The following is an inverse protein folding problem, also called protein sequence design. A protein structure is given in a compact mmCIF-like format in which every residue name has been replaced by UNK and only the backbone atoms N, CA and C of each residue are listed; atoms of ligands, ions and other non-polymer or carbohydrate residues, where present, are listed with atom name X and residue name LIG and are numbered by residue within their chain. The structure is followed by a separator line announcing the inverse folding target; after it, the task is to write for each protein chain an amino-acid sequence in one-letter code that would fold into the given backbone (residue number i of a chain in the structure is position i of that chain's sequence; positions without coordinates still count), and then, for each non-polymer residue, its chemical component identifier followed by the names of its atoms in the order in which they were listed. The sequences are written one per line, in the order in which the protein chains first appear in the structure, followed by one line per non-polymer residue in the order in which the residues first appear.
data_IF_251670740033
#
_entry.id   IF_251670740033
#
_cell.length_a   1.000
_cell.length_b   1.000
_cell.length_c   1.000
_cell.angle_alpha   90.00
_cell.angle_beta   90.00
_cell.angle_gamma   90.00
#
_symmetry.space_group_name_H-M   'P 1'
#
loop_
_entity.id
_entity.type
_entity.pdbx_description
1 polymer ?
#
# COMPACT_ATOMS: atom_id res chain seq x y z
N UNK A 1 -31.38 -0.79 -51.66
CA UNK A 1 -31.84 -0.72 -50.26
C UNK A 1 -30.23 -0.29 -49.68
N UNK A 2 -30.29 0.60 -48.58
CA UNK A 2 -29.74 0.83 -47.94
C UNK A 2 -29.08 -0.31 -46.99
N UNK A 3 -27.76 -0.40 -46.81
CA UNK A 3 -27.05 -1.60 -46.12
C UNK A 3 -27.38 -1.32 -44.77
N UNK A 4 -27.70 -2.53 -44.00
CA UNK A 4 -27.88 -2.67 -42.55
C UNK A 4 -26.60 -2.89 -41.70
N UNK A 5 -26.41 -3.10 -40.36
CA UNK A 5 -24.82 -2.80 -39.73
C UNK A 5 -24.93 -4.31 -39.94
N UNK A 6 -25.88 -4.95 -39.71
CA UNK A 6 -25.55 -6.56 -39.76
C UNK A 6 -24.95 -7.27 -40.93
N UNK A 7 -25.94 -6.66 -42.22
CA UNK A 7 -24.70 -7.11 -43.36
C UNK A 7 -23.30 -7.32 -43.67
N UNK A 8 -22.98 -6.09 -42.37
CA UNK A 8 -21.36 -6.08 -42.38
C UNK A 8 -20.39 -6.38 -41.30
N UNK A 9 -21.03 -7.01 -40.33
CA UNK A 9 -20.33 -7.73 -39.48
C UNK A 9 -19.54 -8.44 -39.12
N UNK A 10 -19.39 -9.44 -40.01
CA UNK A 10 -18.25 -10.13 -40.38
C UNK A 10 -16.74 -9.55 -41.19
N UNK A 11 -17.23 -8.35 -42.07
CA UNK A 11 -16.21 -7.32 -42.45
C UNK A 11 -15.31 -6.93 -41.29
N UNK A 12 -16.74 -5.86 -40.37
CA UNK A 12 -15.81 -5.34 -39.04
C UNK A 12 -15.04 -6.31 -38.07
N UNK A 13 -15.63 -7.50 -37.48
CA UNK A 13 -14.75 -8.89 -36.89
C UNK A 13 -13.55 -8.72 -37.75
N UNK A 14 -13.44 -9.38 -38.73
CA UNK A 14 -12.05 -8.86 -39.76
C UNK A 14 -11.33 -8.22 -39.38
N UNK A 15 -11.54 -6.77 -39.71
CA UNK A 15 -10.60 -5.06 -39.46
C UNK A 15 -10.39 -5.56 -38.00
N UNK A 16 -11.22 -5.84 -36.82
CA UNK A 16 -11.11 -5.80 -36.19
C UNK A 16 -10.31 -7.03 -35.04
N UNK A 17 -10.32 -8.17 -35.80
CA UNK A 17 -8.82 -9.38 -35.86
C UNK A 17 -7.68 -8.82 -35.69
N UNK A 18 -7.80 -8.08 -37.16
CA UNK A 18 -6.36 -7.62 -37.61
C UNK A 18 -5.09 -6.65 -36.48
N UNK A 19 -5.80 -5.43 -35.88
CA UNK A 19 -5.51 -4.95 -34.64
C UNK A 19 -5.09 -5.27 -33.28
N UNK A 20 -5.57 -6.97 -33.04
CA UNK A 20 -5.04 -7.49 -32.25
C UNK A 20 -3.28 -7.19 -31.63
N UNK A 21 -2.70 -7.72 -32.61
CA UNK A 21 -1.57 -7.54 -32.41
C UNK A 21 -0.56 -6.30 -32.05
N UNK A 22 -1.52 -4.88 -32.28
CA UNK A 22 -0.99 -3.87 -31.91
C UNK A 22 -1.80 -3.42 -30.66
N UNK A 23 -2.48 -4.26 -30.21
CA UNK A 23 -2.74 -4.25 -28.49
C UNK A 23 -1.90 -4.43 -27.68
N UNK A 24 -1.39 -3.44 -26.95
CA UNK A 24 0.00 -3.76 -26.19
C UNK A 24 -0.17 -3.26 -24.40
N UNK A 25 -1.38 -2.82 -24.31
CA UNK A 25 -1.86 -2.10 -22.97
C UNK A 25 -1.93 -3.48 -21.84
N UNK A 26 -1.58 -4.53 -21.83
CA UNK A 26 -1.27 -6.07 -21.27
C UNK A 26 -0.92 -5.63 -19.57
N UNK A 27 -0.23 -5.11 -19.70
CA UNK A 27 -0.07 -4.30 -18.07
C UNK A 27 -0.93 -3.53 -16.97
N UNK A 28 -2.48 -3.57 -17.96
CA UNK A 28 -3.80 -2.49 -17.59
C UNK A 28 -4.73 -3.97 -17.31
N UNK A 29 -4.70 -4.36 -16.18
CA UNK A 29 -5.50 -5.90 -15.90
C UNK A 29 -7.57 -5.10 -16.65
N UNK A 30 -7.70 -4.13 -16.25
CA UNK A 30 -9.35 -3.56 -16.52
C UNK A 30 -9.32 -2.90 -18.14
N UNK A 31 -8.41 -3.60 -19.15
CA UNK A 31 -8.50 -3.30 -20.57
C UNK A 31 -7.89 -4.05 -21.35
N UNK A 32 -8.94 -5.31 -21.42
CA UNK A 32 -8.32 -6.08 -22.57
C UNK A 32 -9.20 -5.84 -23.82
N UNK A 33 -8.11 -6.42 -24.50
CA UNK A 33 -8.71 -6.35 -26.39
C UNK A 33 -10.05 -6.91 -26.94
N UNK A 34 -10.95 -7.77 -25.76
CA UNK A 34 -11.97 -7.99 -26.19
C UNK A 34 -13.53 -7.03 -25.68
N UNK A 35 -13.07 -6.63 -24.76
CA UNK A 35 -13.88 -5.37 -24.12
C UNK A 35 -13.50 -3.80 -25.19
N UNK A 36 -12.22 -3.51 -25.46
CA UNK A 36 -12.09 -2.68 -26.24
C UNK A 36 -12.49 -2.82 -27.94
N UNK A 37 -12.61 -4.03 -28.33
CA UNK A 37 -13.73 -4.68 -29.64
C UNK A 37 -15.20 -4.04 -29.37
N UNK A 38 -15.48 -5.03 -28.08
CA UNK A 38 -17.04 -4.21 -28.06
C UNK A 38 -17.32 -2.64 -27.85
N UNK A 39 -16.54 -2.26 -27.42
CA UNK A 39 -16.66 -0.75 -26.80
C UNK A 39 -16.46 -0.03 -28.68
N UNK A 40 -15.64 -0.37 -29.29
CA UNK A 40 -15.82 -0.04 -31.26
C UNK A 40 -16.74 -0.41 -31.74
N UNK A 41 -17.18 -1.63 -31.95
CA UNK A 41 -18.38 -2.67 -32.18
C UNK A 41 -19.49 -1.24 -32.10
N UNK A 42 -19.70 -0.94 -30.94
CA UNK A 42 -20.91 0.04 -30.21
C UNK A 42 -20.79 1.56 -31.35
N UNK A 43 -19.73 1.89 -31.21
CA UNK A 43 -19.00 2.95 -31.77
C UNK A 43 -19.60 3.08 -32.83
N UNK A 44 -19.19 1.90 -34.17
CA UNK A 44 -19.23 1.39 -35.28
C UNK A 44 -20.94 1.86 -35.19
N UNK A 45 -22.18 1.49 -34.89
CA UNK A 45 -23.08 1.37 -34.81
C UNK A 45 -23.83 2.43 -34.34
N UNK A 46 -23.38 3.12 -33.64
CA UNK A 46 -23.82 4.44 -33.40
C UNK A 46 -23.51 5.39 -34.29
N UNK A 47 -22.66 5.42 -34.99
CA UNK A 47 -21.90 6.03 -36.19
C UNK A 47 -22.46 5.37 -37.89
N UNK A 48 -23.57 4.78 -37.66
CA UNK A 48 -23.27 3.91 -38.86
C UNK A 48 -24.08 4.73 -40.14
N UNK A 49 -25.01 5.19 -39.62
CA UNK A 49 -25.71 6.58 -40.14
C UNK A 49 -24.62 7.90 -41.22
N UNK A 50 -23.66 7.99 -40.16
CA UNK A 50 -22.47 8.77 -40.53
C UNK A 50 -21.82 8.01 -42.25
N UNK A 51 -21.71 7.18 -42.42
CA UNK A 51 -21.17 6.60 -43.51
C UNK A 51 -21.91 6.75 -44.64
N UNK A 52 -21.34 6.89 -46.07
CA UNK A 52 -21.83 7.41 -47.05
C UNK A 52 -21.94 6.39 -48.14
N UNK A 53 -22.79 5.58 -47.66
CA UNK A 53 -22.90 4.19 -48.72
C UNK A 53 -22.62 3.90 -50.27
N UNK A 54 -22.20 5.40 -50.59
CA UNK A 54 -22.04 5.33 -52.39
C UNK A 54 -20.25 5.09 -52.28
N UNK A 55 -19.59 5.20 -50.87
CA UNK A 55 -18.17 5.27 -50.74
C UNK A 55 -17.72 3.42 -49.85
N UNK A 56 -16.43 3.21 -50.24
CA UNK A 56 -16.23 1.80 -50.02
C UNK A 56 -16.44 1.41 -48.05
N UNK A 57 -16.90 1.01 -47.77
CA UNK A 57 -17.22 0.53 -46.11
C UNK A 57 -15.87 0.42 -45.24
N UNK A 58 -15.31 -0.35 -46.28
CA UNK A 58 -13.60 -0.85 -45.64
C UNK A 58 -12.94 0.27 -45.25
N UNK A 59 -13.14 1.38 -46.23
CA UNK A 59 -12.39 2.69 -45.66
C UNK A 59 -12.85 3.45 -44.72
N UNK A 60 -13.92 3.37 -44.22
CA UNK A 60 -14.72 4.43 -43.52
C UNK A 60 -14.62 3.56 -42.10
N UNK A 61 -14.81 2.07 -42.32
CA UNK A 61 -14.64 1.28 -40.93
C UNK A 61 -13.39 1.47 -40.52
N UNK A 62 -12.34 1.10 -41.09
CA UNK A 62 -10.73 1.35 -40.74
C UNK A 62 -10.08 2.77 -40.10
N UNK A 63 -10.97 3.54 -40.54
CA UNK A 63 -11.22 5.19 -40.30
C UNK A 63 -11.42 5.11 -38.92
N UNK A 64 -12.50 4.46 -38.29
CA UNK A 64 -13.41 4.74 -37.29
C UNK A 64 -12.80 3.84 -36.27
N UNK A 65 -12.25 2.81 -36.72
CA UNK A 65 -11.86 1.71 -35.81
C UNK A 65 -10.13 2.23 -35.52
N UNK A 66 -9.64 2.68 -36.39
CA UNK A 66 -8.30 3.68 -35.56
C UNK A 66 -8.32 4.84 -35.10
N UNK A 67 -9.24 5.40 -35.49
CA UNK A 67 -9.45 6.32 -34.42
C UNK A 67 -10.12 6.42 -33.03
N UNK A 68 -10.82 5.13 -32.93
CA UNK A 68 -11.32 4.79 -31.98
C UNK A 68 -10.16 4.01 -30.68
N UNK A 69 -9.53 3.07 -31.33
CA UNK A 69 -8.17 2.58 -30.81
C UNK A 69 -7.15 3.51 -30.24
N UNK A 70 -6.69 4.43 -31.43
CA UNK A 70 -5.90 6.28 -30.40
C UNK A 70 -6.74 6.43 -29.13
N UNK A 71 -8.03 6.68 -29.50
CA UNK A 71 -8.86 7.68 -28.37
C UNK A 71 -8.86 6.46 -27.09
N UNK A 72 -8.99 5.10 -26.91
CA UNK A 72 -9.08 4.58 -26.26
C UNK A 72 -8.11 4.21 -25.38
N UNK A 73 -6.65 3.93 -25.99
CA UNK A 73 -5.15 4.21 -25.32
C UNK A 73 -5.01 5.22 -25.08
N UNK A 74 -4.95 6.63 -25.81
CA UNK A 74 -4.91 7.48 -25.12
C UNK A 74 -5.90 8.09 -23.63
N UNK A 75 -7.17 7.82 -23.39
CA UNK A 75 -7.68 7.94 -22.13
C UNK A 75 -7.71 7.00 -21.01
N UNK A 76 -7.26 5.67 -21.70
CA UNK A 76 -6.59 4.59 -20.42
C UNK A 76 -5.79 4.73 -19.95
N UNK A 77 -4.37 5.30 -20.80
CA UNK A 77 -2.81 5.09 -20.69
C UNK A 77 -2.60 6.62 -20.44
N UNK A 78 -2.36 6.92 -21.79
CA UNK A 78 -1.60 8.34 -22.31
C UNK A 78 -2.04 9.79 -21.90
N UNK A 79 -3.56 9.66 -21.17
CA UNK A 79 -3.72 10.84 -20.05
C UNK A 79 -3.05 11.46 -19.10
N UNK A 80 -2.50 9.47 -18.39
CA UNK A 80 -2.41 9.59 -16.93
C UNK A 80 -0.52 9.18 -16.54
N UNK A 81 -0.09 8.90 -18.29
CA UNK A 81 1.50 8.53 -18.64
C UNK A 81 2.43 9.77 -17.83
N UNK A 82 3.56 9.36 -17.29
CA UNK A 82 4.53 10.59 -17.04
C UNK A 82 5.10 11.20 -18.38
N UNK A 83 5.13 12.58 -18.47
CA UNK A 83 5.88 13.42 -19.48
C UNK A 83 7.36 12.53 -19.77
N UNK A 84 7.90 11.94 -19.06
CA UNK A 84 9.48 11.19 -19.34
C UNK A 84 8.71 10.35 -20.60
N UNK A 85 7.80 9.31 -20.86
CA UNK A 85 7.71 8.77 -21.64
C UNK A 85 7.41 8.54 -23.06
N UNK A 86 7.74 9.80 -23.63
CA UNK A 86 8.00 10.47 -24.82
C UNK A 86 9.39 11.77 -25.12
N UNK A 87 9.56 11.91 -23.42
CA UNK A 87 10.77 12.66 -23.19
C UNK A 87 11.67 12.73 -23.95
N UNK A 88 13.28 13.20 -24.73
CA UNK A 88 14.21 13.07 -24.98
C UNK A 88 15.46 12.57 -24.14
N UNK A 89 15.30 13.00 -22.85
CA UNK A 89 15.57 12.72 -21.61
C UNK A 89 15.59 11.64 -20.76
N UNK A 90 14.56 10.77 -21.39
CA UNK A 90 14.30 9.69 -20.68
C UNK A 90 15.76 8.33 -21.46
N UNK A 91 16.04 8.29 -19.85
CA UNK A 91 17.32 7.08 -20.15
C UNK A 91 16.78 5.59 -19.33
N UNK A 92 15.28 5.39 -18.94
CA UNK A 92 14.89 4.33 -19.12
C UNK A 92 14.84 4.50 -17.33
N UNK A 93 13.54 3.94 -16.58
CA UNK A 93 13.26 3.35 -15.17
C UNK A 93 13.19 4.82 -14.57
N UNK A 94 13.81 5.19 -13.57
CA UNK A 94 13.98 6.73 -12.74
C UNK A 94 15.04 7.81 -13.37
N UNK A 95 15.68 7.10 -14.24
CA UNK A 95 17.14 7.74 -15.18
C UNK A 95 16.54 9.07 -15.90
N UNK A 96 17.42 10.08 -15.94
CA UNK A 96 17.10 11.43 -16.90
C UNK A 96 18.25 11.71 -17.23
N UNK A 97 18.96 12.12 -18.24
CA UNK A 97 19.98 11.95 -18.84
C UNK A 97 20.64 14.15 -19.00
N UNK A 98 19.41 14.21 -19.00
CA UNK A 98 19.27 16.16 -18.84
C UNK A 98 19.47 16.56 -17.64
N UNK A 99 18.40 16.07 -16.22
CA UNK A 99 18.75 16.84 -15.37
C UNK A 99 20.55 16.12 -14.62
N UNK A 100 20.32 17.65 -13.95
CA UNK A 100 21.82 17.42 -12.78
C UNK A 100 21.67 16.13 -11.84
N UNK A 101 20.84 16.12 -11.19
CA UNK A 101 20.66 14.43 -10.16
C UNK A 101 20.93 13.56 -11.30
N UNK A 102 21.18 13.37 -12.29
CA UNK A 102 20.38 12.30 -13.52
C UNK A 102 19.29 11.43 -12.85
N UNK A 103 18.44 11.85 -12.34
CA UNK A 103 17.24 11.36 -12.05
C UNK A 103 16.00 11.75 -12.13
N UNK A 104 14.82 11.21 -12.58
CA UNK A 104 13.50 11.75 -12.89
C UNK A 104 12.98 11.87 -11.40
N UNK A 105 12.38 13.49 -11.44
CA UNK A 105 11.88 13.93 -9.98
C UNK A 105 11.39 15.26 -10.35
N UNK A 106 11.36 15.76 -9.13
CA UNK A 106 10.71 17.22 -8.57
C UNK A 106 11.54 18.71 -9.89
N UNK A 107 12.49 18.49 -9.84
CA UNK A 107 13.67 19.07 -10.62
C UNK A 107 13.47 19.23 -11.99
N UNK A 108 12.47 18.39 -12.80
CA UNK A 108 11.44 18.86 -14.37
C UNK A 108 10.37 19.68 -13.79
N UNK A 109 10.25 20.57 -14.15
CA UNK A 109 8.63 20.86 -14.18
C UNK A 109 7.50 20.59 -14.62
N UNK A 110 7.83 19.74 -15.86
CA UNK A 110 6.55 18.96 -16.57
C UNK A 110 6.46 17.51 -15.44
N UNK A 111 7.36 17.21 -15.03
CA UNK A 111 7.19 15.79 -14.40
C UNK A 111 7.20 16.50 -12.86
N UNK A 112 7.33 17.58 -12.64
CA UNK A 112 6.71 17.97 -10.69
C UNK A 112 5.57 18.20 -11.18
N UNK A 113 4.67 18.96 -11.92
CA UNK A 113 3.06 18.71 -12.28
C UNK A 113 2.32 17.81 -12.07
N UNK A 114 3.48 16.64 -12.91
CA UNK A 114 2.27 15.71 -13.06
C UNK A 114 2.42 14.51 -11.85
N UNK A 115 3.70 14.36 -11.11
CA UNK A 115 3.60 14.05 -10.16
C UNK A 115 2.29 14.42 -8.63
N UNK A 116 1.85 15.97 -8.92
CA UNK A 116 1.17 16.32 -7.87
C UNK A 116 -0.50 16.24 -8.33
N UNK A 117 -1.00 15.76 -9.67
CA UNK A 117 -1.88 15.56 -10.41
C UNK A 117 -2.43 14.31 -10.95
N UNK A 118 -1.15 13.60 -11.44
CA UNK A 118 -1.77 12.80 -12.26
C UNK A 118 -0.88 11.48 -11.78
N UNK A 119 -0.20 11.09 -10.82
CA UNK A 119 0.92 10.19 -10.32
C UNK A 119 -0.32 9.41 -9.80
N UNK A 120 -1.16 9.83 -8.62
CA UNK A 120 -1.91 8.50 -7.87
C UNK A 120 -2.68 8.10 -9.35
N UNK A 121 -3.60 8.60 -9.84
CA UNK A 121 -4.32 7.78 -11.05
C UNK A 121 -3.32 7.25 -12.06
N UNK A 122 -2.58 7.19 -12.00
CA UNK A 122 -1.17 6.78 -12.90
C UNK A 122 -0.61 5.25 -12.14
N UNK A 123 -0.55 5.25 -10.74
CA UNK A 123 -0.25 4.56 -9.94
C UNK A 123 -1.53 3.25 -9.70
N UNK A 124 -2.48 3.88 -9.72
CA UNK A 124 -3.56 2.84 -9.37
C UNK A 124 -4.33 2.56 -10.83
N UNK A 125 -3.94 2.42 -11.84
CA UNK A 125 -4.00 2.32 -12.91
C UNK A 125 -3.15 0.45 -13.57
N UNK A 126 -1.59 1.35 -13.20
CA UNK A 126 -0.77 0.08 -13.32
C UNK A 126 -0.88 -1.00 -11.86
N UNK A 127 -1.42 -0.76 -10.69
CA UNK A 127 -1.32 -1.47 -9.65
C UNK A 127 -1.45 -2.99 -10.03
N UNK A 128 -0.43 -3.43 -9.78
CA UNK A 128 -0.93 -5.06 -10.03
C UNK A 128 -2.16 -5.75 -9.04
N UNK A 129 -2.69 -6.51 -9.66
CA UNK A 129 -3.99 -7.80 -8.43
C UNK A 129 -2.86 -8.10 -7.16
N UNK A 130 -3.32 -7.92 -6.28
CA UNK A 130 -2.69 -8.76 -5.39
C UNK A 130 -2.45 -10.13 -5.50
N UNK A 131 -3.51 -11.07 -5.55
CA UNK A 131 -2.90 -12.05 -6.06
C UNK A 131 -1.73 -12.78 -6.91
N UNK A 132 -1.23 -11.25 -7.33
CA UNK A 132 0.48 -11.85 -7.86
C UNK A 132 1.57 -11.04 -7.57
N UNK A 133 1.73 -10.29 -6.52
CA UNK A 133 2.15 -9.82 -5.62
C UNK A 133 2.51 -11.21 -4.56
N UNK A 134 3.51 -11.90 -5.15
CA UNK A 134 4.07 -12.91 -3.87
C UNK A 134 5.35 -11.66 -2.91
N UNK A 135 5.45 -10.59 -2.65
CA UNK A 135 6.04 -10.02 -1.84
C UNK A 135 5.21 -9.44 -0.77
N UNK A 136 4.24 -9.94 -1.07
CA UNK A 136 3.24 -9.07 0.16
C UNK A 136 3.14 -10.89 1.12
N UNK A 137 3.39 -11.62 0.42
CA UNK A 137 2.99 -13.18 1.00
C UNK A 137 3.96 -13.29 2.00
N UNK A 138 5.52 -12.78 1.77
CA UNK A 138 7.07 -13.19 2.26
C UNK A 138 7.31 -11.35 3.36
N UNK A 139 6.57 -10.56 3.97
CA UNK A 139 6.57 -10.04 4.99
C UNK A 139 6.98 -10.86 5.61
N UNK A 140 8.02 -11.25 6.07
CA UNK A 140 8.31 -11.53 7.94
C UNK A 140 8.12 -10.71 8.50
N UNK A 141 6.89 -11.01 9.51
CA UNK A 141 7.22 -9.44 10.31
C UNK A 141 8.19 -10.41 11.86
N UNK A 142 9.30 -9.51 11.64
CA UNK A 142 10.40 -9.40 12.41
C UNK A 142 9.60 -9.04 13.89
N UNK A 143 8.67 -10.29 13.95
CA UNK A 143 8.24 -10.22 15.55
C UNK A 143 8.93 -10.05 16.20
N UNK A 144 8.80 -8.83 17.55
CA UNK A 144 9.53 -8.27 18.72
C UNK A 144 9.08 -9.68 19.58
N UNK A 145 10.12 -10.45 19.95
CA UNK A 145 9.94 -11.95 20.59
C UNK A 145 9.89 -11.47 22.37
N UNK A 146 8.37 -10.72 22.57
CA UNK A 146 7.75 -10.18 24.01
C UNK A 146 8.47 -11.02 25.11
N UNK A 147 8.11 -12.49 25.01
CA UNK A 147 8.47 -13.77 26.01
C UNK A 147 10.26 -13.50 26.60
N UNK A 148 10.87 -13.34 25.42
CA UNK A 148 12.19 -13.39 25.79
C UNK A 148 12.57 -11.58 26.17
N UNK A 149 11.90 -10.86 25.82
CA UNK A 149 12.28 -9.44 26.47
C UNK A 149 11.64 -9.19 27.83
N UNK A 150 10.68 -9.96 28.07
CA UNK A 150 10.08 -9.74 29.57
C UNK A 150 10.72 -10.57 29.96
N UNK A 151 11.19 -11.93 30.13
CA UNK A 151 11.94 -13.08 30.82
C UNK A 151 13.23 -12.36 31.45
N UNK A 152 14.30 -11.56 30.20
CA UNK A 152 15.02 -10.71 30.50
C UNK A 152 15.12 -9.64 31.51
N UNK A 153 13.73 -9.11 31.32
CA UNK A 153 13.81 -8.09 32.23
C UNK A 153 13.00 -8.16 33.77
N UNK A 154 12.63 -9.72 34.03
CA UNK A 154 12.42 -10.10 35.36
C UNK A 154 13.20 -10.49 35.70
N UNK A 155 14.44 -11.35 35.11
CA UNK A 155 15.65 -11.77 35.77
C UNK A 155 16.79 -10.40 36.41
N UNK A 156 16.92 -9.29 35.35
CA UNK A 156 17.30 -8.12 35.86
C UNK A 156 16.94 -6.95 36.89
N UNK A 157 15.43 -7.04 37.14
CA UNK A 157 14.87 -7.06 38.24
C UNK A 157 15.39 -6.97 39.14
N UNK A 158 15.30 -9.05 39.50
CA UNK A 158 16.05 -9.50 40.81
C UNK A 158 17.15 -9.38 41.09
N UNK A 159 18.17 -8.93 40.21
CA UNK A 159 19.34 -8.27 40.57
C UNK A 159 19.55 -6.98 41.35
N UNK A 160 18.81 -6.15 40.64
CA UNK A 160 18.77 -4.95 40.87
C UNK A 160 17.74 -4.37 42.06
N UNK A 161 16.57 -5.16 42.19
CA UNK A 161 15.93 -4.99 43.72
C UNK A 161 16.20 -5.74 44.89
N UNK A 162 16.34 -4.92 45.65
CA UNK A 162 16.08 -5.71 47.18
C UNK A 162 15.13 -6.81 47.69
N UNK A 163 15.56 -7.50 48.53
CA UNK A 163 14.35 -8.33 49.02
C UNK A 163 12.95 -8.60 49.06
N UNK A 164 12.88 -7.26 49.99
CA UNK A 164 11.69 -7.05 49.92
C UNK A 164 10.76 -6.63 49.36
N UNK A 165 11.78 -5.51 48.11
CA UNK A 165 11.28 -4.80 46.51
C UNK A 165 10.98 -5.92 45.70
N UNK A 166 11.69 -7.42 45.56
CA UNK A 166 11.42 -8.05 44.33
C UNK A 166 9.99 -8.59 44.74
N UNK A 167 9.75 -9.11 46.17
CA UNK A 167 8.94 -10.26 46.67
C UNK A 167 7.78 -9.36 46.16
N UNK A 168 7.43 -7.81 46.18
CA UNK A 168 6.52 -7.25 45.86
C UNK A 168 6.42 -6.92 44.46
N UNK A 169 7.64 -6.61 43.96
CA UNK A 169 7.46 -6.72 42.15
C UNK A 169 6.74 -8.27 41.75
N UNK A 170 7.42 -9.21 42.62
CA UNK A 170 6.92 -10.15 42.05
C UNK A 170 5.56 -10.72 42.22
N UNK A 171 4.86 -10.06 43.45
CA UNK A 171 3.53 -10.22 43.63
C UNK A 171 2.59 -9.41 42.62
N UNK A 172 3.08 -8.43 42.50
CA UNK A 172 2.58 -7.30 41.58
C UNK A 172 2.87 -7.50 40.22
N UNK A 173 3.69 -7.97 39.69
CA UNK A 173 4.09 -8.36 37.69
C UNK A 173 4.04 -9.64 37.46
N UNK A 174 4.22 -10.71 38.39
CA UNK A 174 4.35 -12.09 37.88
C UNK A 174 2.66 -12.47 38.25
N UNK A 175 2.64 -12.85 39.59
CA UNK A 175 2.30 -13.42 40.39
C UNK A 175 0.47 -12.76 40.36
N UNK A 176 0.35 -11.83 39.98
CA UNK A 176 -0.81 -10.65 39.93
C UNK A 176 -1.56 -10.90 41.03
N UNK A 177 -0.92 -10.09 41.88
CA UNK A 177 -1.80 -10.02 42.86
C UNK A 177 -2.02 -8.99 43.36
N UNK A 178 -3.41 -8.51 44.10
CA UNK A 178 -3.91 -7.06 44.48
C UNK A 178 -3.32 -6.42 45.43
N UNK A 179 -3.33 -4.98 45.20
CA UNK A 179 -2.15 -4.29 46.37
C UNK A 179 -2.97 -4.13 47.28
N UNK A 180 -4.18 -4.81 47.24
CA UNK A 180 -5.28 -4.50 49.09
C UNK A 180 -4.61 -6.05 49.16
N UNK A 181 -4.70 -7.33 48.81
CA UNK A 181 -3.81 -8.44 49.46
C UNK A 181 -2.30 -7.86 49.70
N UNK A 182 -1.72 -7.69 49.19
CA UNK A 182 0.28 -7.20 49.15
C UNK A 182 -0.41 -6.48 51.24
N UNK A 183 -0.62 -5.45 51.06
CA UNK A 183 -1.03 -4.18 51.92
C UNK A 183 -1.19 -5.45 53.05
N UNK A 184 -2.00 -6.08 52.95
CA UNK A 184 -2.62 -6.92 54.51
C UNK A 184 -1.35 -7.73 54.79
N UNK A 185 -0.63 -8.50 53.85
CA UNK A 185 0.25 -9.79 53.85
C UNK A 185 1.41 -8.59 54.14
N UNK A 186 1.81 -7.47 53.83
CA UNK A 186 3.10 -6.84 54.50
C UNK A 186 2.73 -6.13 55.62
N UNK A 187 1.95 -6.14 56.26
CA UNK A 187 1.45 -5.97 57.20
C UNK A 187 0.86 -4.11 57.59
N UNK A 188 0.95 -3.46 56.12
CA UNK A 188 0.94 -2.09 55.92
C UNK A 188 -0.13 -1.60 57.06
N UNK A 189 -0.06 -0.45 57.93
CA UNK A 189 -1.60 -0.23 58.14
C UNK A 189 -1.67 1.45 57.94
N UNK A 190 -2.49 2.03 57.80
CA UNK A 190 -2.96 3.10 57.51
C UNK A 190 -4.03 3.87 59.17
N UNK A 191 -3.06 5.14 59.33
CA UNK A 191 -3.77 5.88 60.13
C UNK A 191 -5.28 6.87 59.61
N UNK A 192 -5.18 7.13 58.65
CA UNK A 192 -6.42 7.78 58.33
C UNK A 192 -7.52 7.21 58.03
N UNK A 193 -8.96 7.38 58.53
CA UNK A 193 -10.14 6.77 57.80
C UNK A 193 -10.55 6.93 56.71
N UNK A 194 -10.99 5.76 56.12
CA UNK A 194 -11.08 5.59 54.83
C UNK A 194 -10.01 5.67 53.70
N UNK A 195 -8.78 5.52 54.00
CA UNK A 195 -7.72 4.77 52.95
C UNK A 195 -7.17 3.32 52.77
N UNK A 196 -7.01 2.67 51.87
CA UNK A 196 -6.73 1.51 52.14
C UNK A 196 -5.60 1.24 52.57
N UNK A 197 -5.36 0.22 53.73
CA UNK A 197 -3.52 0.71 54.24
C UNK A 197 -2.57 0.00 53.20
N UNK A 198 -1.33 1.08 54.11
CA UNK A 198 -0.10 0.79 53.12
C UNK A 198 -0.21 1.69 51.67
N UNK A 199 -1.31 2.46 51.29
CA UNK A 199 -1.57 3.55 49.59
C UNK A 199 -0.08 4.22 49.05
N UNK A 200 0.38 4.86 50.42
CA UNK A 200 1.11 6.23 49.89
C UNK A 200 3.01 4.58 49.94
N UNK A 201 2.91 3.51 50.69
CA UNK A 201 4.37 2.80 50.78
C UNK A 201 4.31 1.99 49.75
N UNK A 202 3.29 1.50 48.99
CA UNK A 202 2.77 0.79 47.82
C UNK A 202 3.23 1.58 46.80
N UNK A 203 2.42 2.91 46.37
CA UNK A 203 2.77 3.43 45.53
C UNK A 203 4.23 4.17 45.85
N UNK A 204 4.94 4.26 46.33
CA UNK A 204 6.31 4.80 46.14
C UNK A 204 6.69 3.68 45.71
N UNK A 205 6.92 2.40 46.66
CA UNK A 205 7.82 1.37 45.81
C UNK A 205 7.40 0.84 44.54
N UNK A 206 6.12 0.98 43.88
CA UNK A 206 5.84 0.96 42.10
C UNK A 206 6.65 2.01 41.80
N UNK A 207 6.68 3.58 41.85
CA UNK A 207 7.60 4.05 41.84
C UNK A 207 9.07 3.79 41.64
N UNK A 208 9.98 3.05 42.38
CA UNK A 208 10.95 2.60 42.80
C UNK A 208 11.42 1.71 41.40
N UNK A 209 10.40 0.92 41.44
CA UNK A 209 10.11 -0.67 40.27
C UNK A 209 10.01 -0.11 38.91
N UNK A 210 8.83 0.83 39.00
CA UNK A 210 9.25 1.76 37.88
C UNK A 210 10.68 2.10 37.02
N UNK A 211 10.73 2.93 37.82
CA UNK A 211 12.36 3.72 37.78
C UNK A 211 13.67 2.78 37.39
N UNK A 212 13.37 1.80 37.96
CA UNK A 212 14.47 0.45 37.60
C UNK A 212 14.20 -0.17 36.74
N UNK A 213 12.98 -0.17 36.39
CA UNK A 213 12.79 -1.39 35.14
C UNK A 213 12.96 -0.44 34.06
N UNK A 214 12.61 1.19 34.27
CA UNK A 214 13.23 1.96 32.81
C UNK A 214 14.48 1.85 32.60
N UNK A 215 15.39 1.78 33.74
CA UNK A 215 16.68 2.28 34.13
C UNK A 215 17.28 0.87 33.18
N UNK A 216 16.95 -0.16 33.29
CA UNK A 216 17.68 -1.42 32.74
C UNK A 216 16.80 -1.68 31.15
N UNK A 217 15.84 -1.05 31.12
CA UNK A 217 15.65 -0.92 29.22
C UNK A 217 16.39 -0.12 28.63
N UNK A 218 16.76 0.55 29.22
CA UNK A 218 18.01 1.93 28.67
C UNK A 218 19.28 1.09 29.24
N UNK A 219 19.97 0.74 29.81
CA UNK A 219 21.06 0.18 30.00
C UNK A 219 21.42 -1.23 29.31
N UNK A 220 20.52 -1.97 29.27
CA UNK A 220 20.80 -3.41 29.05
C UNK A 220 19.66 -3.40 27.82
N UNK A 221 20.70 -4.58 26.40
CA UNK A 221 19.83 -4.90 25.50
C UNK A 221 18.92 -5.64 25.86
N UNK A 222 17.68 -5.61 26.24
CA UNK A 222 16.83 -6.57 26.16
C UNK A 222 15.86 -6.68 25.33
N UNK A 223 15.91 -5.52 24.21
CA UNK A 223 15.10 -5.78 23.21
C UNK A 223 15.80 -6.46 21.65
N UNK A 224 15.33 -7.60 21.68
CA UNK A 224 15.66 -8.26 20.51
C UNK A 224 15.31 -8.31 19.16
N UNK A 225 15.67 -7.75 18.12
CA UNK A 225 14.93 -8.26 16.62
C UNK A 225 15.57 -9.45 16.16
N UNK A 226 15.03 -10.84 16.17
CA UNK A 226 15.46 -11.91 15.32
C UNK A 226 15.08 -11.72 14.01
#
# INVERSE_FOLDING_TARGET
MAEAYEDREEDIERELAKRRKGWNLDAIADVDFEDVCQIIRRHIALKWHLWDQERPFLNWVNTVISNQLRNIRRNVYGNFAPPCSGCPGDAGGESCSILPSGKKGAECLEYAEWLRGKKVAYDIKLAAPLEESRDIKDAVDTDFNFEVAIAKLHEHMKRRLNSSQYEIYKMLYIDNIEESEIAKKKGYITSEKNRKPGYKQLYNLKKTILNTAKQILEEEDIIWTT
#
